data_IF_168636502076
#
_entry.id   IF_168636502076
#
_cell.length_a   1.000
_cell.length_b   1.000
_cell.length_c   1.000
_cell.angle_alpha   90.00
_cell.angle_beta   90.00
_cell.angle_gamma   90.00
#
_symmetry.space_group_name_H-M   'P 1'
#
loop_
_entity.id
_entity.type
_entity.pdbx_description
1 polymer ?
#
# COMPACT_ATOMS: atom_id res chain seq x y z
N UNK A 1 5.40 -11.43 -22.90
CA UNK A 1 4.46 -11.43 -21.70
C UNK A 1 4.03 -10.49 -21.25
N UNK A 2 2.84 -9.90 -21.50
CA UNK A 2 2.31 -8.80 -21.32
C UNK A 2 2.03 -8.42 -19.64
N UNK A 3 2.76 -7.73 -18.80
CA UNK A 3 2.79 -7.19 -17.85
C UNK A 3 1.68 -6.20 -17.94
N UNK A 4 0.47 -6.79 -17.05
CA UNK A 4 -0.57 -6.05 -17.49
C UNK A 4 -0.62 -5.17 -16.07
N UNK A 5 -0.66 -3.79 -16.09
CA UNK A 5 -0.39 -3.30 -14.78
C UNK A 5 -1.71 -4.10 -14.14
N UNK A 6 -1.67 -5.04 -12.97
CA UNK A 6 -2.55 -5.30 -12.18
C UNK A 6 -3.23 -4.61 -11.63
N UNK A 7 -4.90 -4.72 -12.07
CA UNK A 7 -5.92 -3.82 -12.09
C UNK A 7 -5.69 -3.51 -10.05
N UNK A 8 -5.26 -4.59 -9.54
CA UNK A 8 -4.76 -4.46 -8.14
C UNK A 8 -3.91 -3.34 -7.91
N UNK A 9 -2.80 -3.12 -8.63
CA UNK A 9 -1.93 -1.93 -8.21
C UNK A 9 -2.61 -0.83 -8.45
N UNK A 10 -2.93 -0.46 -8.89
CA UNK A 10 -4.03 0.65 -9.43
C UNK A 10 -5.64 0.46 -8.42
N UNK A 11 -5.83 -0.24 -7.52
CA UNK A 11 -6.80 -0.57 -6.53
C UNK A 11 -5.85 -0.33 -5.33
N UNK A 12 -4.75 -0.38 -5.20
CA UNK A 12 -3.91 -0.03 -4.05
C UNK A 12 -3.11 1.59 -4.34
N UNK A 13 -2.94 2.15 -5.48
CA UNK A 13 -2.62 3.01 -4.91
C UNK A 13 -3.24 3.97 -4.95
N UNK A 14 -4.40 3.99 -4.79
CA UNK A 14 -6.14 5.16 -4.42
C UNK A 14 -6.06 5.40 -3.08
N UNK A 15 -6.18 4.12 -1.87
CA UNK A 15 -5.75 4.36 -0.79
C UNK A 15 -4.70 5.21 -0.44
N UNK A 16 -3.66 4.51 -1.18
CA UNK A 16 -2.12 4.81 -0.25
C UNK A 16 -2.20 6.30 -0.58
N UNK A 17 -2.08 7.29 -1.78
CA UNK A 17 -2.39 8.17 -2.09
C UNK A 17 -3.44 9.46 -1.25
N UNK A 18 -4.45 8.96 -1.03
CA UNK A 18 -5.72 9.26 -0.33
C UNK A 18 -4.49 9.46 1.36
N UNK A 19 -4.54 8.38 1.80
CA UNK A 19 -3.82 8.26 2.81
C UNK A 19 -2.26 9.01 3.14
N UNK A 20 -1.50 9.52 1.71
CA UNK A 20 -0.21 10.57 2.23
C UNK A 20 -0.67 11.88 2.71
N UNK A 21 -0.17 11.77 3.84
CA UNK A 21 0.98 11.77 4.05
C UNK A 21 1.06 10.51 5.41
N UNK A 22 -0.13 9.49 5.61
CA UNK A 22 -0.31 8.90 6.78
C UNK A 22 0.21 8.14 6.47
N UNK A 23 -0.49 6.69 7.26
CA UNK A 23 -0.28 5.13 6.93
C UNK A 23 -1.17 4.42 6.41
N UNK A 24 -1.31 4.00 5.70
CA UNK A 24 -2.37 2.86 5.02
C UNK A 24 -2.56 1.75 5.44
N UNK A 25 -3.09 1.15 6.60
CA UNK A 25 -3.08 0.04 6.82
C UNK A 25 -3.39 -1.31 5.88
N UNK A 26 -3.10 -2.31 6.06
CA UNK A 26 -3.24 -3.76 5.05
C UNK A 26 -4.61 -4.05 4.55
N UNK A 27 -5.36 -4.25 5.96
CA UNK A 27 -6.42 -4.50 5.46
C UNK A 27 -7.88 -3.32 4.92
N UNK A 28 -7.31 -2.24 4.59
CA UNK A 28 -7.56 -1.12 3.87
C UNK A 28 -7.62 -1.96 2.37
N UNK A 29 -5.71 -2.17 2.02
CA UNK A 29 -5.16 -2.46 0.51
C UNK A 29 -5.96 -3.72 0.31
N UNK A 30 -6.03 -4.56 1.35
CA UNK A 30 -6.86 -5.60 0.71
C UNK A 30 -8.25 -6.07 0.78
N UNK A 31 -9.02 -4.81 1.10
CA UNK A 31 -10.50 -4.47 0.84
C UNK A 31 -10.44 -3.83 -0.14
N UNK A 32 -9.97 -3.15 -1.12
CA UNK A 32 -9.57 -2.50 -1.96
C UNK A 32 -8.88 -3.57 -2.81
N UNK A 33 -8.13 -4.65 -2.90
CA UNK A 33 -7.94 -5.28 -4.29
C UNK A 33 -9.32 -6.14 -4.53
N UNK A 34 -9.76 -6.95 -3.33
CA UNK A 34 -10.60 -8.12 -2.48
C UNK A 34 -12.25 -7.64 -2.99
N UNK A 35 -11.91 -6.63 -2.93
CA UNK A 35 -13.72 -5.93 -3.01
C UNK A 35 -13.13 -4.93 -4.51
N UNK A 36 -14.53 -4.31 -4.84
CA UNK A 36 -14.88 -3.23 -6.28
C UNK A 36 -15.00 -1.86 -5.03
N UNK A 37 -15.92 -2.12 -4.03
CA UNK A 37 -15.53 -1.41 -2.47
C UNK A 37 -15.24 -1.52 -1.67
N UNK A 38 -14.45 -0.36 -1.15
CA UNK A 38 -13.29 -0.60 -0.01
C UNK A 38 -14.06 -0.01 1.25
N UNK A 39 -15.69 -0.38 1.47
CA UNK A 39 -16.71 0.20 2.66
C UNK A 39 -15.68 -0.42 3.84
N UNK A 40 -16.28 0.20 5.05
CA UNK A 40 -15.80 -0.45 6.51
C UNK A 40 -15.88 -1.72 6.86
N UNK A 41 -17.31 -1.96 6.38
CA UNK A 41 -17.35 -3.73 6.24
C UNK A 41 -16.72 -4.82 5.73
N UNK A 42 -16.14 -4.41 4.92
CA UNK A 42 -15.17 -5.05 3.49
C UNK A 42 -13.74 -4.55 4.53
N UNK A 43 -13.46 -2.95 4.67
CA UNK A 43 -12.21 -3.41 5.61
C UNK A 43 -12.02 -4.10 6.98
N UNK A 44 -13.48 -4.21 7.80
CA UNK A 44 -13.35 -4.72 8.86
C UNK A 44 -13.47 -6.66 8.63
N UNK A 45 -13.65 -6.66 7.57
CA UNK A 45 -13.66 -8.47 7.44
C UNK A 45 -12.31 -8.84 6.67
N UNK A 46 -11.62 -7.92 6.12
CA UNK A 46 -10.47 -7.90 5.66
C UNK A 46 -9.71 -8.02 6.83
N UNK A 47 -9.69 -7.33 7.86
CA UNK A 47 -9.09 -6.91 9.44
C UNK A 47 -9.12 -8.08 10.08
N UNK A 48 -10.43 -8.58 9.89
CA UNK A 48 -10.98 -10.41 10.82
C UNK A 48 -9.62 -11.33 10.00
N UNK A 49 -9.78 -11.66 8.35
CA UNK A 49 -8.90 -12.41 7.71
C UNK A 49 -7.66 -12.28 8.12
N UNK A 50 -7.00 -11.34 8.27
CA UNK A 50 -5.65 -10.81 8.29
C UNK A 50 -5.57 -11.46 9.90
N UNK A 51 -6.40 -11.45 10.80
CA UNK A 51 -5.55 -11.57 11.79
C UNK A 51 -5.86 -13.17 12.58
N UNK A 52 -6.81 -13.90 11.56
CA UNK A 52 -6.93 -15.42 11.30
C UNK A 52 -5.89 -16.00 10.95
N UNK A 53 -5.35 -15.15 9.77
CA UNK A 53 -3.86 -15.72 8.87
C UNK A 53 -2.84 -15.30 9.70
N UNK A 54 -2.66 -14.76 10.82
CA UNK A 54 -1.90 -14.16 11.52
C UNK A 54 -1.45 -15.14 12.49
N UNK A 55 -2.75 -16.01 13.15
CA UNK A 55 -2.96 -16.67 14.06
C UNK A 55 -2.47 -18.74 13.25
N UNK A 56 -3.06 -18.49 12.46
CA UNK A 56 -2.46 -19.91 11.40
C UNK A 56 -1.42 -19.64 11.21
N UNK A 57 -0.17 -18.96 10.63
CA UNK A 57 0.39 -18.79 9.71
C UNK A 57 0.90 -18.40 8.18
N UNK A 58 -0.77 -18.56 7.81
CA UNK A 58 -0.86 -17.83 6.43
C UNK A 58 -0.92 -16.74 5.97
N UNK A 59 0.04 -15.50 6.89
CA UNK A 59 -0.36 -14.19 6.81
C UNK A 59 0.52 -14.12 5.72
N UNK A 60 1.47 -14.68 4.96
CA UNK A 60 2.34 -14.19 3.93
C UNK A 60 1.56 -14.68 2.60
N UNK A 61 0.53 -15.86 2.93
CA UNK A 61 -0.37 -15.48 1.67
C UNK A 61 -0.94 -15.03 1.78
N UNK A 62 -1.87 -14.52 2.28
CA UNK A 62 -2.64 -13.24 2.55
C UNK A 62 -2.22 -11.82 1.74
N UNK A 63 -1.08 -11.48 2.21
CA UNK A 63 -0.10 -10.69 1.84
C UNK A 63 0.10 -10.55 0.62
N UNK A 64 0.76 -11.57 -0.08
CA UNK A 64 0.83 -11.91 -1.69
C UNK A 64 0.31 -10.93 -2.43
N UNK A 65 -0.51 -10.75 -2.69
CA UNK A 65 -1.23 -10.00 -3.58
C UNK A 65 -0.78 -8.37 -3.44
N UNK A 66 -0.89 -7.85 -1.80
CA UNK A 66 -0.44 -6.65 -1.59
C UNK A 66 1.02 -6.65 -1.94
N UNK A 67 1.80 -7.45 -1.05
CA UNK A 67 3.45 -7.20 -1.84
C UNK A 67 3.75 -7.37 -3.28
N UNK A 68 2.81 -7.96 -3.73
CA UNK A 68 3.04 -7.87 -5.34
C UNK A 68 3.07 -6.35 -6.14
N UNK A 69 1.79 -6.03 -5.67
CA UNK A 69 1.00 -4.86 -5.92
C UNK A 69 2.47 -3.89 -5.49
N UNK A 70 2.71 -3.67 -4.11
CA UNK A 70 3.42 -2.72 -3.85
C UNK A 70 4.88 -2.90 -4.87
N UNK A 71 5.59 -3.84 -4.92
CA UNK A 71 6.56 -4.21 -5.13
C UNK A 71 6.69 -3.51 -7.00
N UNK A 72 4.94 -3.71 -7.47
CA UNK A 72 5.04 -3.32 -9.10
C UNK A 72 4.78 -1.58 -8.65
N UNK A 73 4.03 -0.98 -8.04
CA UNK A 73 3.67 0.31 -7.37
C UNK A 73 5.10 1.42 -6.92
N UNK A 74 5.86 0.38 -6.18
CA UNK A 74 7.24 0.91 -5.85
C UNK A 74 8.52 1.33 -7.38
N UNK A 75 8.35 0.13 -8.43
CA UNK A 75 9.04 0.68 -9.70
C UNK A 75 8.57 1.81 -10.32
N UNK A 76 6.95 1.75 -10.16
CA UNK A 76 6.45 3.20 -10.92
C UNK A 76 6.44 4.31 -10.50
N UNK A 77 6.55 4.54 -8.91
CA UNK A 77 6.72 5.13 -8.24
C UNK A 77 7.86 6.07 -7.92
N UNK A 78 9.47 5.01 -7.95
CA UNK A 78 10.42 5.67 -7.89
C UNK A 78 10.59 6.31 -9.74
N UNK A 79 9.96 6.24 -10.06
CA UNK A 79 9.93 7.12 -11.50
C UNK A 79 9.69 9.01 -11.22
N UNK A 80 8.97 8.96 -10.23
CA UNK A 80 8.18 10.03 -9.71
C UNK A 80 8.92 10.46 -8.68
N UNK A 81 10.18 9.59 -7.86
CA UNK A 81 10.91 10.21 -6.68
C UNK A 81 10.02 9.68 -5.39
N UNK A 82 9.26 8.64 -5.37
CA UNK A 82 8.20 8.26 -4.39
C UNK A 82 8.51 6.57 -3.96
N UNK A 83 8.66 6.55 -2.96
CA UNK A 83 8.77 5.02 -2.65
C UNK A 83 7.32 4.77 -1.63
N UNK A 84 7.68 3.24 -1.30
CA UNK A 84 5.93 3.18 -0.49
C UNK A 84 7.12 2.10 0.52
N UNK A 85 7.26 2.71 1.95
CA UNK A 85 7.95 2.33 3.45
C UNK A 85 7.29 1.40 3.91
N UNK A 86 6.90 0.06 4.13
CA UNK A 86 5.86 -1.22 4.52
C UNK A 86 6.51 -1.31 6.14
N UNK A 87 5.87 -1.10 6.92
CA UNK A 87 4.99 -1.19 8.70
C UNK A 87 4.94 -2.67 8.73
N UNK A 88 5.65 -3.33 9.09
CA UNK A 88 5.49 -4.38 9.88
C UNK A 88 4.08 -4.80 10.41
N UNK A 89 3.52 -5.84 9.56
CA UNK A 89 2.02 -6.34 10.29
C UNK A 89 0.87 -4.75 10.19
N UNK A 90 1.20 -4.09 9.98
CA UNK A 90 0.81 -2.93 10.20
C UNK A 90 0.13 -1.95 8.68
N UNK A 91 0.99 -2.22 7.87
CA UNK A 91 0.61 -1.77 6.62
C UNK A 91 1.84 -0.86 5.97
N UNK A 92 1.50 0.43 5.11
CA UNK A 92 2.58 1.01 4.76
C UNK A 92 2.30 2.33 4.34
N UNK A 93 3.56 3.23 4.39
CA UNK A 93 2.94 5.01 4.05
C UNK A 93 4.17 4.80 2.48
N UNK A 94 3.32 6.39 1.91
CA UNK A 94 4.44 6.86 1.18
C UNK A 94 5.30 7.66 1.41
N UNK A 95 6.85 7.76 1.25
CA UNK A 95 7.75 8.07 1.77
C UNK A 95 8.64 8.81 0.32
N UNK A 96 8.67 9.99 -0.07
CA UNK A 96 9.32 10.57 -0.54
C UNK A 96 11.10 10.17 -0.77
N UNK A 97 11.72 9.99 -1.95
CA UNK A 97 12.76 9.20 -2.28
C UNK A 97 14.18 10.22 -2.41
N UNK A 98 13.52 11.55 -2.62
CA UNK A 98 14.32 12.61 -2.06
C UNK A 98 14.59 13.18 -1.09
N UNK A 99 15.33 12.60 -0.26
CA UNK A 99 16.44 13.51 1.02
C UNK A 99 16.91 14.31 -0.23
N UNK A 100 16.25 15.32 -0.26
CA UNK A 100 17.44 16.51 -0.71
C UNK A 100 16.67 17.69 -1.52
N UNK A 101 15.48 18.11 -1.44
CA UNK A 101 15.37 19.60 -1.87
C UNK A 101 13.84 20.19 -1.16
N UNK A 102 14.32 20.42 0.24
CA UNK A 102 13.44 21.24 0.85
C UNK A 102 14.65 22.76 0.67
N UNK A 103 14.52 23.28 -0.37
CA UNK A 103 15.55 24.63 0.20
C UNK A 103 15.34 25.09 1.33
N UNK A 104 15.99 24.55 2.46
CA UNK A 104 15.36 25.64 3.38
C UNK A 104 15.61 26.96 3.38
N UNK A 105 14.54 27.42 3.11
CA UNK A 105 14.17 28.99 3.84
C UNK A 105 15.40 29.94 3.28
N UNK A 106 15.32 30.01 2.02
CA UNK A 106 15.48 31.67 1.71
C UNK A 106 14.54 32.71 1.96
N UNK A 107 14.46 32.87 3.32
CA UNK A 107 14.12 34.01 4.01
C UNK A 107 14.87 35.26 5.34
N UNK A 108 15.27 35.80 4.26
CA UNK A 108 15.83 37.20 4.78
C UNK A 108 16.43 37.11 6.29
#
# INVERSE_FOLDING_TARGET
>A
MAEQVSVNALRVITPILQAFPHYCPYEVLLAHISSNSANEATVLRCRKRLQEAQDHGTWQQELRPIRRALSLLRGKLHSFGLDISTLRERGCSLTGIHGGLLPSDTIS
#
